data_IF_231574110149
#
_entry.id   IF_231574110149
#
_cell.length_a   1.000
_cell.length_b   1.000
_cell.length_c   1.000
_cell.angle_alpha   90.00
_cell.angle_beta   90.00
_cell.angle_gamma   90.00
#
_symmetry.space_group_name_H-M   'P 1'
#
loop_
_entity.id
_entity.type
_entity.pdbx_description
1 polymer ?
#
# COMPACT_ATOMS: atom_id res chain seq x y z
N UNK A 1 8.15 28.10 -9.46
CA UNK A 1 8.19 28.41 -8.13
C UNK A 1 9.41 27.17 -7.52
N UNK A 2 9.81 26.00 -7.91
CA UNK A 2 9.83 25.14 -7.57
C UNK A 2 9.55 24.13 -6.46
N UNK A 3 8.78 24.43 -6.62
CA UNK A 3 7.43 23.68 -5.89
C UNK A 3 6.92 21.87 -6.56
N UNK A 4 6.85 20.94 -5.96
CA UNK A 4 6.13 19.76 -6.40
C UNK A 4 4.54 20.05 -5.76
N UNK A 5 3.93 19.71 -7.29
CA UNK A 5 2.35 19.02 -6.72
C UNK A 5 2.33 17.62 -7.15
N UNK A 6 1.38 17.01 -6.63
CA UNK A 6 0.69 15.32 -6.66
C UNK A 6 -0.33 15.90 -7.22
N UNK A 7 -0.10 15.73 -8.64
CA UNK A 7 -0.96 15.64 -9.84
C UNK A 7 -2.09 14.38 -9.76
N UNK A 8 -1.94 13.20 -8.81
CA UNK A 8 -2.46 11.92 -9.05
C UNK A 8 -2.52 11.23 -7.89
N UNK A 9 -3.13 10.31 -6.93
CA UNK A 9 -2.74 10.09 -5.63
C UNK A 9 -1.59 8.71 -5.86
N UNK A 10 -0.99 8.09 -4.68
CA UNK A 10 -0.52 6.72 -4.86
C UNK A 10 -1.40 6.07 -4.96
N UNK A 11 -1.04 4.87 -5.97
CA UNK A 11 -1.88 3.82 -6.51
C UNK A 11 -0.50 2.43 -6.49
N UNK A 12 -1.37 1.27 -6.64
CA UNK A 12 -0.27 0.50 -6.72
C UNK A 12 -0.93 -1.04 -5.96
N UNK A 13 -0.33 -2.13 -6.16
CA UNK A 13 -0.66 -3.43 -4.65
C UNK A 13 0.55 -4.12 -4.46
N UNK A 14 0.11 -5.41 -4.01
CA UNK A 14 1.53 -6.27 -3.36
C UNK A 14 2.29 -7.07 -4.89
N UNK A 15 2.93 -5.87 -5.46
CA UNK A 15 3.79 -6.50 -6.84
C UNK A 15 4.62 -6.46 -5.99
N UNK A 16 5.79 -6.46 -5.35
CA UNK A 16 6.81 -6.01 -5.28
C UNK A 16 8.06 -7.21 -5.60
N UNK A 17 9.53 -7.10 -5.02
CA UNK A 17 10.51 -8.00 -5.02
C UNK A 17 9.91 -9.38 -4.32
N UNK A 18 9.34 -9.50 -3.25
CA UNK A 18 8.48 -10.20 -2.79
C UNK A 18 7.23 -11.31 -3.07
N UNK A 19 6.96 -10.73 -3.99
CA UNK A 19 5.63 -11.79 -5.23
C UNK A 19 6.71 -12.76 -5.43
N UNK A 20 7.82 -11.72 -6.18
CA UNK A 20 9.25 -12.80 -6.65
C UNK A 20 9.32 -13.90 -5.88
N UNK A 21 9.52 -13.71 -4.73
CA UNK A 21 9.77 -14.84 -3.56
C UNK A 21 8.79 -15.66 -3.74
N UNK A 22 7.83 -15.17 -3.66
CA UNK A 22 6.40 -16.06 -3.25
C UNK A 22 6.38 -17.10 -4.68
N UNK A 23 6.38 -16.42 -5.71
CA UNK A 23 6.37 -17.18 -7.16
C UNK A 23 7.42 -18.15 -6.74
N UNK A 24 8.19 -18.15 -6.78
CA UNK A 24 9.65 -19.20 -6.41
C UNK A 24 9.26 -20.40 -5.43
N UNK A 25 8.67 -20.03 -4.42
CA UNK A 25 8.52 -20.96 -3.11
C UNK A 25 7.07 -21.82 -3.63
N UNK A 26 6.62 -20.67 -4.40
CA UNK A 26 4.95 -21.53 -4.98
C UNK A 26 5.77 -22.44 -6.24
N UNK A 27 6.50 -22.04 -7.07
CA UNK A 27 7.35 -23.22 -8.08
C UNK A 27 7.57 -24.33 -7.61
N UNK A 28 8.94 -24.25 -6.14
CA UNK A 28 9.17 -25.35 -5.38
C UNK A 28 8.00 -26.09 -4.98
N UNK A 29 6.89 -25.15 -3.99
CA UNK A 29 5.84 -26.68 -3.96
C UNK A 29 4.93 -27.25 -5.26
N UNK A 30 4.86 -26.89 -6.14
CA UNK A 30 4.67 -27.25 -7.62
C UNK A 30 5.40 -28.54 -7.86
N UNK A 31 6.69 -28.59 -7.49
CA UNK A 31 7.65 -29.57 -8.07
C UNK A 31 7.83 -30.73 -7.06
N UNK A 32 7.56 -29.93 -5.74
CA UNK A 32 8.08 -30.91 -4.74
C UNK A 32 6.79 -31.01 -3.38
N UNK A 33 5.66 -30.74 -3.82
CA UNK A 33 4.40 -30.73 -3.13
C UNK A 33 4.50 -29.00 -2.06
N UNK A 34 3.00 -28.21 -2.08
CA UNK A 34 3.08 -27.59 -1.07
C UNK A 34 3.36 -27.31 -0.06
N UNK A 35 2.66 -28.83 0.81
CA UNK A 35 2.85 -28.85 2.32
C UNK A 35 4.57 -29.30 2.65
N UNK A 36 4.89 -29.84 1.53
CA UNK A 36 6.30 -30.33 2.08
C UNK A 36 7.04 -29.61 1.87
N UNK A 37 6.91 -28.14 0.72
CA UNK A 37 7.71 -27.24 1.11
C UNK A 37 7.24 -25.76 2.12
N UNK A 38 6.22 -26.10 2.84
CA UNK A 38 5.60 -25.56 3.65
C UNK A 38 5.74 -25.62 4.99
N UNK A 39 6.30 -27.02 5.12
CA UNK A 39 6.94 -27.86 6.28
C UNK A 39 8.11 -27.85 6.67
N UNK A 40 9.18 -27.27 5.36
CA UNK A 40 10.37 -27.22 5.10
C UNK A 40 10.85 -25.56 5.68
N UNK A 41 9.76 -24.70 5.54
CA UNK A 41 10.17 -23.31 5.40
C UNK A 41 9.86 -23.38 7.14
N UNK A 42 8.56 -23.87 7.83
CA UNK A 42 8.53 -24.23 9.19
C UNK A 42 9.78 -24.28 10.06
N UNK A 43 10.19 -25.83 9.77
CA UNK A 43 11.17 -26.95 10.25
C UNK A 43 12.86 -26.36 10.58
N UNK A 44 12.80 -25.82 8.74
CA UNK A 44 14.55 -25.47 8.90
C UNK A 44 14.18 -23.79 8.31
N UNK A 45 13.97 -22.97 9.62
CA UNK A 45 14.02 -21.46 9.23
C UNK A 45 15.51 -20.84 8.50
N UNK A 46 16.10 -21.35 9.10
CA UNK A 46 17.75 -21.19 8.49
C UNK A 46 18.50 -21.36 7.21
N UNK A 47 17.80 -22.83 6.93
CA UNK A 47 18.13 -23.26 5.20
C UNK A 47 16.74 -22.24 4.59
N UNK A 48 15.45 -21.84 5.09
CA UNK A 48 14.50 -21.16 4.40
C UNK A 48 15.11 -19.77 3.97
N UNK A 49 16.06 -19.66 4.85
CA UNK A 49 16.24 -17.63 4.78
C UNK A 49 17.75 -17.58 4.05
N UNK A 50 18.47 -18.64 3.73
CA UNK A 50 19.76 -18.92 2.69
C UNK A 50 19.31 -19.08 1.58
N UNK A 51 18.26 -19.91 1.02
CA UNK A 51 17.39 -19.98 -0.34
C UNK A 51 17.03 -18.46 -0.57
N UNK A 52 16.16 -17.68 0.50
CA UNK A 52 15.76 -16.43 0.13
C UNK A 52 16.83 -15.45 -0.17
N UNK A 53 17.61 -15.44 0.35
CA UNK A 53 19.44 -14.68 -0.01
C UNK A 53 19.56 -15.26 -1.56
N UNK A 54 19.82 -16.42 -1.73
CA UNK A 54 20.06 -17.13 -2.86
C UNK A 54 19.15 -16.31 -4.26
N UNK A 55 17.46 -16.14 -3.73
CA UNK A 55 16.60 -15.39 -4.59
C UNK A 55 16.66 -13.94 -4.78
N UNK A 56 17.30 -13.44 -3.88
CA UNK A 56 17.77 -11.88 -3.97
C UNK A 56 18.77 -11.80 -4.73
N UNK A 57 19.88 -12.23 -4.75
CA UNK A 57 20.92 -12.16 -5.40
C UNK A 57 20.63 -12.52 -7.23
N UNK A 58 19.59 -13.31 -7.07
CA UNK A 58 19.22 -13.60 -8.70
C UNK A 58 18.12 -12.48 -9.08
N UNK A 59 17.53 -12.28 -8.24
CA UNK A 59 16.25 -11.16 -8.81
C UNK A 59 17.44 -9.81 -9.09
N UNK A 60 18.27 -9.48 -8.26
CA UNK A 60 19.34 -8.32 -9.11
C UNK A 60 19.92 -8.57 -10.05
N UNK A 61 20.70 -9.94 -10.27
CA UNK A 61 20.85 -10.10 -11.50
C UNK A 61 20.72 -10.80 -12.58
N UNK A 62 19.43 -10.90 -12.94
CA UNK A 62 18.58 -11.54 -13.77
C UNK A 62 18.23 -10.14 -14.26
N UNK A 63 18.38 -10.18 -16.12
CA UNK A 63 18.25 -9.42 -16.94
C UNK A 63 17.58 -9.82 -18.61
N UNK A 64 17.26 -9.17 -19.34
CA UNK A 64 17.07 -9.42 -20.71
C UNK A 64 18.13 -9.47 -21.33
N UNK A 65 19.11 -10.73 -21.91
CA UNK A 65 20.32 -10.71 -22.74
C UNK A 65 20.82 -12.24 -22.44
N UNK A 66 21.44 -13.03 -23.40
CA UNK A 66 21.95 -14.08 -23.95
C UNK A 66 22.77 -14.90 -22.98
N UNK A 67 23.43 -13.87 -22.31
CA UNK A 67 24.54 -14.29 -20.85
C UNK A 67 23.15 -15.44 -19.72
N UNK A 68 22.37 -14.90 -19.71
CA UNK A 68 21.11 -15.69 -18.54
C UNK A 68 20.74 -16.95 -19.91
N UNK A 69 20.37 -16.76 -21.03
CA UNK A 69 20.41 -18.42 -21.80
C UNK A 69 21.48 -19.40 -21.67
N UNK A 70 22.70 -18.25 -21.59
CA UNK A 70 24.17 -19.51 -21.69
C UNK A 70 24.62 -20.08 -20.23
N UNK A 71 24.05 -18.95 -19.03
CA UNK A 71 24.84 -19.60 -17.70
C UNK A 71 23.21 -19.21 -17.14
N UNK A 72 22.49 -19.95 -17.12
CA UNK A 72 20.88 -20.34 -15.94
C UNK A 72 21.17 -20.20 -15.00
N UNK A 73 20.35 -19.50 -14.12
CA UNK A 73 20.50 -19.87 -12.59
C UNK A 73 20.72 -21.27 -11.71
N UNK A 74 20.92 -20.84 -11.01
CA UNK A 74 21.40 -22.72 -10.11
C UNK A 74 21.34 -21.86 -8.82
N UNK A 75 19.87 -22.83 -7.84
CA UNK A 75 19.66 -22.46 -6.39
C UNK A 75 19.88 -24.03 -5.75
N UNK A 76 20.92 -23.47 -4.52
CA UNK A 76 21.24 -25.12 -3.86
C UNK A 76 20.01 -24.99 -3.20
N UNK A 77 19.45 -26.52 -3.03
CA UNK A 77 18.11 -27.05 -2.53
C UNK A 77 18.84 -27.36 -1.19
N UNK A 78 18.57 -26.99 -0.27
CA UNK A 78 19.20 -27.20 1.04
C UNK A 78 19.13 -28.81 1.37
N UNK A 79 20.24 -28.89 2.19
CA UNK A 79 20.21 -30.87 2.31
C UNK A 79 19.44 -31.43 3.65
N UNK A 80 19.08 -30.64 4.66
CA UNK A 80 17.73 -30.71 4.89
C UNK A 80 16.18 -30.90 4.13
N UNK A 81 16.43 -29.92 3.35
CA UNK A 81 14.67 -29.64 2.50
C UNK A 81 15.38 -31.10 1.39
N UNK A 82 16.22 -31.21 1.35
CA UNK A 82 16.78 -32.37 -0.11
C UNK A 82 15.88 -34.14 1.09
N UNK A 83 16.98 -34.44 2.33
CA UNK A 83 16.71 -35.29 2.80
C UNK A 83 14.92 -35.48 3.15
N UNK A 84 14.14 -34.24 3.52
CA UNK A 84 13.00 -34.40 3.77
C UNK A 84 11.93 -34.63 2.44
N UNK A 85 12.17 -34.31 1.49
CA UNK A 85 11.81 -34.31 -0.13
C UNK A 85 11.63 -35.92 -0.25
N UNK A 86 12.87 -36.34 -0.05
CA UNK A 86 13.28 -37.73 -0.57
C UNK A 86 12.74 -38.56 0.34
N UNK A 87 12.48 -38.41 1.64
CA UNK A 87 11.64 -39.44 2.45
C UNK A 87 10.56 -39.03 1.86
N UNK A 88 9.53 -38.11 2.22
CA UNK A 88 8.26 -37.59 1.81
C UNK A 88 7.42 -38.48 0.50
N UNK A 89 8.47 -38.51 -0.46
CA UNK A 89 8.09 -38.96 -1.84
C UNK A 89 8.60 -40.16 -2.17
N UNK A 90 9.38 -41.13 -1.38
CA UNK A 90 9.93 -42.00 -1.43
C UNK A 90 11.13 -42.12 -2.88
N UNK A 91 11.25 -40.56 -3.47
CA UNK A 91 12.01 -40.90 -4.39
C UNK A 91 13.33 -39.83 -4.68
N UNK A 92 14.16 -40.07 -5.46
CA UNK A 92 15.26 -38.96 -5.14
C UNK A 92 14.76 -37.64 -6.30
N UNK A 93 15.26 -36.35 -5.68
CA UNK A 93 14.91 -35.20 -6.36
C UNK A 93 14.61 -35.24 -7.85
N UNK A 94 15.84 -35.44 -7.80
CA UNK A 94 16.59 -35.41 -9.72
C UNK A 94 15.04 -36.74 -10.56
N UNK A 95 14.27 -37.52 -9.91
CA UNK A 95 13.42 -37.81 -10.73
C UNK A 95 12.41 -37.23 -10.45
N UNK A 96 11.92 -36.49 -9.05
CA UNK A 96 10.65 -35.78 -9.46
C UNK A 96 10.70 -34.83 -10.15
N UNK A 97 11.99 -33.59 -10.79
CA UNK A 97 11.72 -32.69 -11.18
C UNK A 97 11.57 -33.25 -12.78
N UNK A 98 12.88 -34.95 -12.97
CA UNK A 98 12.77 -34.89 -14.70
C UNK A 98 11.16 -35.82 -14.95
N UNK A 99 10.06 -35.92 -14.24
CA UNK A 99 9.42 -36.37 -14.56
C UNK A 99 8.34 -35.30 -13.80
N UNK A 100 8.46 -34.06 -13.82
CA UNK A 100 7.54 -32.59 -13.67
C UNK A 100 7.37 -31.97 -15.19
N UNK A 101 6.48 -31.12 -15.13
CA UNK A 101 5.63 -30.56 -16.25
C UNK A 101 6.78 -29.37 -16.45
N UNK A 102 7.51 -29.23 -15.93
CA UNK A 102 8.85 -28.35 -15.42
C UNK A 102 9.83 -29.05 -16.30
N UNK A 103 10.17 -30.02 -16.51
CA UNK A 103 11.54 -30.93 -16.68
C UNK A 103 11.72 -30.61 -18.32
N UNK A 104 11.04 -29.61 -19.27
CA UNK A 104 12.24 -28.84 -20.02
C UNK A 104 13.09 -27.84 -19.48
N UNK A 105 12.57 -27.07 -18.49
CA UNK A 105 12.99 -26.12 -17.47
C UNK A 105 13.49 -25.72 -16.69
N UNK A 106 13.41 -27.00 -15.90
CA UNK A 106 13.91 -27.44 -14.64
C UNK A 106 14.60 -28.54 -14.68
N UNK A 107 15.98 -28.62 -14.12
CA UNK A 107 16.94 -29.34 -13.80
C UNK A 107 18.07 -29.50 -12.67
N UNK A 108 17.38 -31.00 -12.28
CA UNK A 108 18.69 -30.83 -10.76
C UNK A 108 19.93 -31.28 -11.33
N UNK A 109 21.06 -30.51 -11.05
CA UNK A 109 22.21 -31.16 -10.98
C UNK A 109 22.52 -32.39 -9.79
N UNK A 110 23.74 -32.95 -10.05
CA UNK A 110 24.08 -34.39 -9.27
C UNK A 110 24.71 -33.45 -7.75
N UNK A 111 24.73 -32.40 -7.55
CA UNK A 111 25.43 -31.56 -6.58
C UNK A 111 24.00 -31.26 -5.90
N UNK A 112 22.60 -31.07 -6.50
CA UNK A 112 21.89 -30.48 -5.60
C UNK A 112 21.44 -29.52 -5.96
N UNK A 113 21.85 -28.80 -7.32
CA UNK A 113 21.48 -27.42 -7.33
C UNK A 113 20.15 -27.75 -8.43
N UNK A 114 19.34 -27.32 -8.57
CA UNK A 114 17.95 -26.81 -9.14
C UNK A 114 18.89 -25.63 -10.25
N UNK A 115 18.75 -25.72 -11.47
CA UNK A 115 18.91 -25.06 -12.44
C UNK A 115 17.92 -24.80 -12.93
N UNK A 116 17.46 -23.92 -12.96
CA UNK A 116 16.38 -22.74 -14.11
C UNK A 116 16.63 -21.90 -15.27
N UNK A 117 15.77 -22.35 -16.36
CA UNK A 117 16.25 -21.45 -17.44
C UNK A 117 15.14 -20.35 -17.53
N UNK A 118 16.10 -19.39 -18.20
CA UNK A 118 15.86 -18.15 -18.12
C UNK A 118 14.13 -17.71 -18.69
N UNK A 119 13.42 -18.64 -19.22
CA UNK A 119 12.23 -18.82 -20.03
C UNK A 119 11.10 -18.94 -18.82
N UNK A 120 11.45 -19.80 -18.12
CA UNK A 120 10.94 -20.42 -16.65
C UNK A 120 10.82 -18.93 -15.85
N UNK A 121 12.12 -18.54 -15.22
CA UNK A 121 12.14 -17.58 -14.54
C UNK A 121 11.38 -16.49 -14.53
N UNK A 122 11.65 -16.12 -16.24
CA UNK A 122 10.54 -14.67 -16.62
C UNK A 122 9.39 -14.87 -16.59
N UNK A 123 8.79 -16.25 -17.04
CA UNK A 123 7.10 -16.76 -17.13
C UNK A 123 6.52 -16.76 -15.79
N UNK A 124 7.41 -17.55 -14.89
CA UNK A 124 6.52 -17.67 -13.70
C UNK A 124 7.20 -16.95 -12.57
N UNK A 125 8.00 -16.45 -12.56
CA UNK A 125 8.49 -15.36 -11.72
C UNK A 125 8.12 -14.28 -11.61
N UNK A 126 8.64 -13.55 -12.96
CA UNK A 126 8.98 -12.17 -13.08
C UNK A 126 7.36 -11.62 -13.87
N UNK A 127 7.46 -12.10 -14.58
CA UNK A 127 6.27 -11.54 -15.28
C UNK A 127 4.67 -11.52 -14.97
N UNK A 128 3.96 -12.65 -13.65
CA UNK A 128 3.15 -11.57 -13.02
C UNK A 128 2.84 -10.79 -12.39
N UNK A 129 4.22 -10.34 -11.83
CA UNK A 129 4.30 -9.24 -11.17
C UNK A 129 4.78 -8.22 -12.05
N UNK A 130 5.44 -8.14 -13.16
CA UNK A 130 6.05 -6.42 -14.01
C UNK A 130 4.79 -6.20 -14.67
N UNK A 131 4.23 -7.60 -15.21
CA UNK A 131 2.68 -7.13 -15.70
C UNK A 131 2.08 -5.81 -14.89
N UNK A 132 1.53 -6.43 -13.36
CA UNK A 132 0.78 -5.94 -13.02
C UNK A 132 1.32 -4.16 -12.77
N UNK A 133 2.80 -4.16 -12.58
CA UNK A 133 3.44 -3.17 -12.54
C UNK A 133 3.29 -2.32 -13.88
N UNK A 134 3.36 -2.51 -14.98
CA UNK A 134 3.26 -2.38 -16.33
C UNK A 134 1.42 -1.23 -16.30
N UNK A 135 0.67 -2.83 -16.31
CA UNK A 135 -0.87 -2.16 -16.20
C UNK A 135 -1.30 -0.58 -15.31
N UNK A 136 -0.58 -0.67 -14.10
CA UNK A 136 -1.26 0.21 -13.23
C UNK A 136 -0.52 1.86 -13.58
N UNK A 137 0.88 1.95 -14.28
CA UNK A 137 1.57 2.61 -14.99
C UNK A 137 0.99 3.31 -16.46
N UNK A 138 0.29 2.23 -17.17
CA UNK A 138 0.00 2.38 -18.37
C UNK A 138 -1.40 3.37 -17.51
N UNK A 139 -2.14 3.06 -16.58
CA UNK A 139 -3.54 3.59 -16.36
C UNK A 139 -3.41 4.79 -15.52
N UNK A 140 -2.40 5.10 -15.03
CA UNK A 140 -1.92 7.04 -14.65
C UNK A 140 -1.55 7.50 -15.25
N UNK A 141 -0.43 7.00 -16.26
CA UNK A 141 -0.40 7.41 -17.75
C UNK A 141 -1.51 8.57 -18.66
N UNK A 142 -2.20 7.45 -19.06
CA UNK A 142 -3.95 7.37 -19.13
C UNK A 142 -4.39 8.65 -18.59
N UNK A 143 -4.45 8.31 -17.13
CA UNK A 143 -5.12 9.46 -16.68
C UNK A 143 -5.04 10.78 -16.48
N UNK A 144 -3.67 10.60 -16.59
CA UNK A 144 -2.43 12.11 -16.82
C UNK A 144 -2.84 12.94 -18.43
N UNK A 145 -3.00 12.17 -19.23
CA UNK A 145 -3.40 12.78 -20.33
C UNK A 145 -1.88 12.96 -20.86
N UNK A 146 -0.87 11.98 -20.41
CA UNK A 146 0.20 12.56 -21.06
C UNK A 146 1.56 13.67 -20.54
N UNK A 147 1.41 14.16 -19.04
CA UNK A 147 1.76 15.06 -18.74
C UNK A 147 2.97 14.83 -18.06
N UNK A 148 3.16 13.59 -18.37
CA UNK A 148 4.21 12.70 -17.86
C UNK A 148 5.44 12.86 -18.60
N UNK A 149 6.44 13.27 -18.46
CA UNK A 149 7.90 13.55 -19.23
C UNK A 149 9.23 12.15 -19.01
N UNK A 150 9.14 12.10 -17.82
CA UNK A 150 9.82 11.06 -16.54
C UNK A 150 9.15 10.25 -15.77
N UNK A 151 9.64 9.08 -15.80
CA UNK A 151 8.82 7.84 -14.67
C UNK A 151 10.76 7.44 -13.91
N UNK A 152 10.60 7.97 -13.05
CA UNK A 152 11.72 7.76 -11.91
C UNK A 152 11.48 6.26 -11.36
N UNK A 153 12.08 5.24 -11.28
CA UNK A 153 12.09 3.74 -10.61
C UNK A 153 13.31 4.43 -9.27
N UNK A 154 12.77 3.79 -7.92
CA UNK A 154 12.78 3.95 -6.58
C UNK A 154 12.18 2.40 -6.14
N UNK A 155 12.98 2.64 -4.69
CA UNK A 155 12.57 0.85 -3.67
C UNK A 155 13.84 -0.26 -4.96
N UNK A 156 13.97 -1.03 -4.08
CA UNK A 156 15.07 -2.09 -3.98
C UNK A 156 14.96 -2.55 -5.01
N UNK A 157 13.52 -2.96 -5.03
CA UNK A 157 13.10 -3.90 -6.57
C UNK A 157 13.48 -3.12 -8.20
N UNK A 158 13.33 -1.88 -7.61
CA UNK A 158 13.92 -1.44 -9.29
C UNK A 158 15.71 -1.44 -9.34
N UNK A 159 16.34 -1.98 -8.58
CA UNK A 159 17.76 -2.46 -8.69
C UNK A 159 17.83 -3.67 -10.05
N UNK A 160 16.48 -4.53 -10.07
CA UNK A 160 16.44 -5.21 -10.92
C UNK A 160 16.80 -4.92 -12.37
N UNK A 161 17.62 -5.72 -12.83
CA UNK A 161 17.81 -5.21 -14.28
C UNK A 161 16.61 -5.61 -15.42
N UNK A 162 15.75 -7.02 -15.09
CA UNK A 162 15.01 -7.25 -15.91
C UNK A 162 13.78 -5.97 -15.40
N UNK A 163 13.49 -5.82 -14.27
CA UNK A 163 12.18 -5.00 -13.79
C UNK A 163 12.59 -3.36 -14.92
N UNK A 164 13.66 -3.45 -14.77
CA UNK A 164 14.66 -2.09 -15.84
C UNK A 164 14.08 -1.76 -16.80
N UNK A 165 14.87 -2.81 -17.37
CA UNK A 165 14.49 -2.49 -19.01
C UNK A 165 12.90 -3.18 -19.92
N UNK A 166 12.40 -4.28 -18.63
CA UNK A 166 10.98 -5.17 -19.14
C UNK A 166 10.03 -3.08 -19.10
N UNK A 167 9.93 -2.39 -17.98
CA UNK A 167 9.26 -1.04 -18.00
C UNK A 167 9.78 -0.03 -19.21
N UNK A 168 11.37 -0.28 -19.37
CA UNK A 168 12.21 0.92 -20.33
C UNK A 168 11.24 0.36 -21.55
N UNK A 169 10.99 -0.83 -22.15
CA UNK A 169 10.68 -1.30 -23.30
C UNK A 169 9.22 -0.90 -23.69
N UNK A 170 8.69 -1.37 -22.10
CA UNK A 170 6.97 -0.99 -21.98
C UNK A 170 6.28 0.96 -22.12
N UNK A 171 7.54 1.51 -21.92
CA UNK A 171 6.92 3.21 -22.11
C UNK A 171 8.52 4.07 -22.99
N UNK A 172 8.83 3.57 -24.29
CA UNK A 172 9.54 3.93 -24.87
C UNK A 172 9.40 5.69 -25.13
N UNK A 173 8.46 6.22 -24.87
CA UNK A 173 7.95 7.63 -25.22
C UNK A 173 8.44 8.26 -23.77
N UNK A 174 8.58 7.74 -22.88
CA UNK A 174 8.85 8.34 -21.48
C UNK A 174 10.16 7.70 -21.10
N UNK A 175 11.13 9.14 -20.14
CA UNK A 175 12.06 8.82 -20.12
C UNK A 175 12.35 7.87 -18.75
N UNK A 176 13.23 6.90 -18.63
CA UNK A 176 12.63 6.37 -17.40
C UNK A 176 14.18 6.53 -16.70
N UNK A 177 14.74 6.66 -15.98
CA UNK A 177 14.95 7.12 -14.39
C UNK A 177 15.29 6.17 -13.47
N UNK A 178 15.90 5.54 -13.32
CA UNK A 178 16.56 4.78 -12.08
C UNK A 178 17.87 5.55 -10.97
N UNK A 179 16.84 6.01 -9.77
CA UNK A 179 17.29 6.55 -9.02
C UNK A 179 18.99 5.59 -8.21
N UNK A 180 20.09 6.46 -8.53
CA UNK A 180 21.15 6.04 -7.90
C UNK A 180 20.64 5.61 -6.05
N UNK A 181 21.24 4.08 -6.43
CA UNK A 181 21.39 3.85 -4.73
C UNK A 181 19.94 3.69 -4.57
N UNK A 182 19.03 3.18 -5.68
CA UNK A 182 17.19 3.07 -5.52
C UNK A 182 16.34 2.56 -4.15
N UNK A 183 17.28 1.42 -3.59
CA UNK A 183 16.91 1.01 -2.53
C UNK A 183 16.90 2.08 -1.15
N UNK A 184 17.55 2.92 -1.29
CA UNK A 184 17.55 4.17 -0.42
C UNK A 184 16.99 5.83 -0.91
N UNK A 185 16.81 5.94 -2.06
CA UNK A 185 16.48 6.97 -2.83
C UNK A 185 14.88 7.57 -1.62
N UNK A 186 13.81 6.60 -1.58
CA UNK A 186 12.72 6.94 -0.58
C UNK A 186 13.82 7.52 0.81
N UNK A 187 14.30 7.12 1.51
CA UNK A 187 14.75 7.69 2.86
C UNK A 187 15.39 8.83 2.41
N UNK A 188 16.16 8.91 1.58
CA UNK A 188 17.53 10.20 1.43
C UNK A 188 16.45 11.39 0.85
N UNK A 189 15.06 11.06 0.40
CA UNK A 189 14.16 11.73 0.31
C UNK A 189 13.01 12.44 1.23
N UNK A 190 12.97 11.62 2.33
CA UNK A 190 12.14 11.82 3.73
C UNK A 190 13.11 12.66 4.00
N UNK A 191 14.65 12.59 4.33
CA UNK A 191 15.71 13.35 4.98
C UNK A 191 15.79 14.98 4.72
N UNK A 192 15.76 14.84 3.11
CA UNK A 192 15.55 16.42 2.15
C UNK A 192 14.45 17.14 2.56
N UNK A 193 13.29 16.29 2.68
CA UNK A 193 11.93 16.46 3.09
C UNK A 193 12.54 17.21 4.57
N UNK A 194 12.15 16.49 5.25
CA UNK A 194 12.69 17.21 6.99
C UNK A 194 13.02 18.59 6.81
N UNK A 195 14.25 18.67 6.35
CA UNK A 195 15.11 19.82 5.83
C UNK A 195 14.27 20.78 5.05
N UNK A 196 13.55 20.55 4.11
CA UNK A 196 12.82 21.52 3.32
C UNK A 196 11.25 21.20 3.01
N UNK A 197 10.17 21.11 4.25
CA UNK A 197 9.35 20.81 3.90
C UNK A 197 8.19 21.47 2.91
N UNK A 198 8.60 22.82 2.58
CA UNK A 198 7.65 23.49 1.55
C UNK A 198 8.32 23.35 0.17
N UNK A 199 9.08 22.51 0.04
CA UNK A 199 8.82 21.58 -1.20
C UNK A 199 8.30 21.10 -2.37
N UNK A 200 7.24 20.50 -1.26
CA UNK A 200 5.75 20.06 -1.83
C UNK A 200 4.75 21.33 -1.42
N UNK A 201 4.14 21.71 -2.67
CA UNK A 201 3.17 22.82 -2.24
C UNK A 201 1.69 22.39 -1.94
N UNK A 202 1.57 20.90 -2.89
CA UNK A 202 -0.14 20.69 -2.47
C UNK A 202 -0.28 18.94 -2.84
N UNK A 203 -1.08 18.23 -2.18
CA UNK A 203 -0.92 16.88 -2.08
C UNK A 203 -2.69 16.37 -2.69
N UNK A 204 -2.53 15.09 -3.12
CA UNK A 204 -4.07 14.32 -3.03
C UNK A 204 -4.70 13.68 -2.07
N UNK A 205 -5.90 14.37 -1.63
CA UNK A 205 -6.52 13.56 -0.70
C UNK A 205 -6.72 11.72 -0.90
N UNK A 206 -5.80 11.31 0.24
CA UNK A 206 -5.87 9.87 -0.19
C UNK A 206 -7.17 8.98 0.35
N UNK A 207 -7.88 9.73 1.00
CA UNK A 207 -9.65 9.03 1.67
C UNK A 207 -10.21 10.86 1.49
N UNK A 208 -11.76 10.39 1.60
CA UNK A 208 -12.90 11.53 2.21
C UNK A 208 -12.76 11.81 3.76
N UNK A 209 -12.56 12.94 4.01
CA UNK A 209 -12.26 12.75 6.15
C UNK A 209 -13.35 13.75 6.13
N UNK A 210 -13.67 13.51 7.01
CA UNK A 210 -15.05 14.22 8.08
C UNK A 210 -15.28 14.00 9.32
N UNK A 211 -16.11 14.21 9.90
CA UNK A 211 -16.66 14.65 11.15
C UNK A 211 -17.55 13.36 11.54
N UNK A 212 -18.16 12.47 12.56
CA UNK A 212 -19.18 11.97 12.67
C UNK A 212 -20.07 12.99 13.74
N UNK A 213 -21.31 12.88 13.08
CA UNK A 213 -22.79 13.63 13.90
C UNK A 213 -23.27 13.03 13.88
N UNK A 214 -25.04 13.37 14.64
CA UNK A 214 -26.04 12.66 14.94
C UNK A 214 -27.31 13.95 14.60
N UNK A 215 -27.98 12.96 13.27
CA UNK A 215 -29.25 13.78 13.30
C UNK A 215 -30.54 12.53 13.55
N UNK A 216 -31.47 13.68 13.38
CA UNK A 216 -32.84 12.69 13.95
C UNK A 216 -32.91 11.82 12.75
N UNK A 217 -33.78 10.27 13.22
CA UNK A 217 -33.84 9.34 11.80
C UNK A 217 -35.22 9.56 11.41
N UNK A 218 -35.00 9.65 10.18
CA UNK A 218 -36.04 10.00 9.25
C UNK A 218 -36.47 8.09 8.83
N UNK A 219 -37.86 8.22 9.01
CA UNK A 219 -38.26 6.75 9.11
C UNK A 219 -38.81 6.38 7.55
N UNK A 220 -38.16 5.36 6.92
CA UNK A 220 -38.75 5.22 5.40
C UNK A 220 -37.18 5.60 4.38
N UNK A 221 -36.47 6.46 4.87
CA UNK A 221 -35.69 7.31 3.74
C UNK A 221 -34.02 6.54 4.47
N UNK A 222 -33.93 6.63 5.97
CA UNK A 222 -32.79 6.52 6.56
C UNK A 222 -32.04 4.56 6.73
N UNK A 223 -31.75 4.06 6.80
CA UNK A 223 -31.48 2.47 7.19
C UNK A 223 -31.43 2.30 8.27
N UNK A 224 -32.32 1.43 8.68
CA UNK A 224 -33.23 1.23 10.32
C UNK A 224 -31.75 0.45 11.24
N UNK A 225 -31.25 -0.23 10.39
CA UNK A 225 -30.36 -1.31 10.78
C UNK A 225 -28.88 0.43 11.51
N UNK A 226 -28.72 1.05 11.33
CA UNK A 226 -27.76 2.02 11.60
C UNK A 226 -28.63 3.04 13.14
N UNK A 227 -29.91 3.27 13.23
CA UNK A 227 -30.88 3.61 14.33
C UNK A 227 -29.97 3.40 15.44
N UNK A 228 -29.87 4.36 15.96
CA UNK A 228 -29.46 4.82 17.96
C UNK A 228 -30.82 5.59 18.78
N UNK A 229 -30.48 5.40 20.03
CA UNK A 229 -31.48 6.19 20.52
C UNK A 229 -30.04 7.01 21.37
N UNK A 230 -30.66 8.70 21.38
CA UNK A 230 -29.93 9.59 21.99
C UNK A 230 -31.59 10.15 23.06
N UNK A 231 -30.82 10.14 24.12
CA UNK A 231 -32.32 10.60 25.44
C UNK A 231 -33.57 10.26 25.15
N UNK A 232 -33.50 9.02 24.21
CA UNK A 232 -34.99 8.34 24.55
C UNK A 232 -35.51 8.78 22.59
N UNK A 233 -34.80 9.73 22.10
CA UNK A 233 -35.18 9.75 20.52
C UNK A 233 -34.49 9.08 19.35
N UNK A 234 -34.66 8.77 18.13
CA UNK A 234 -34.29 8.06 17.48
C UNK A 234 -33.44 9.02 16.36
N UNK A 235 -32.35 8.49 16.59
CA UNK A 235 -31.28 9.11 15.82
C UNK A 235 -30.11 8.07 14.96
N UNK A 236 -29.49 8.85 13.95
CA UNK A 236 -28.83 8.31 12.83
C UNK A 236 -27.13 8.75 13.04
N UNK A 237 -26.06 8.07 13.17
CA UNK A 237 -25.07 8.61 13.08
C UNK A 237 -24.15 8.94 11.87
N UNK A 238 -24.17 10.03 11.27
CA UNK A 238 -23.80 10.17 10.07
C UNK A 238 -22.30 10.86 9.51
N UNK A 239 -21.68 10.96 8.37
CA UNK A 239 -20.51 11.09 7.83
C UNK A 239 -20.89 12.25 7.04
N UNK A 240 -20.30 13.49 7.82
CA UNK A 240 -20.50 14.61 7.48
C UNK A 240 -19.22 15.12 6.90
N UNK A 241 -18.97 14.88 5.18
CA UNK A 241 -17.99 14.96 4.83
C UNK A 241 -17.46 16.55 4.83
N UNK A 242 -15.67 16.59 4.78
CA UNK A 242 -15.20 18.20 4.74
C UNK A 242 -14.48 18.05 3.73
N UNK A 243 -13.44 17.23 3.42
CA UNK A 243 -13.01 16.68 2.12
C UNK A 243 -13.03 15.54 1.65
N UNK A 244 -12.88 15.51 0.34
CA UNK A 244 -13.33 14.11 -0.90
C UNK A 244 -11.92 13.53 -0.73
N UNK A 245 -11.83 12.48 -1.33
CA UNK A 245 -11.06 11.98 -2.03
C UNK A 245 -10.69 12.51 -3.47
N UNK A 246 -9.03 12.56 -3.32
CA UNK A 246 -8.28 12.86 -4.86
C UNK A 246 -8.76 14.66 -4.86
N UNK A 247 -9.23 15.28 -3.77
CA UNK A 247 -9.23 16.88 -3.74
C UNK A 247 -7.79 17.19 -3.44
N UNK A 248 -7.16 18.44 -4.20
CA UNK A 248 -5.89 18.86 -4.25
C UNK A 248 -6.38 19.75 -2.64
N UNK A 249 -4.83 19.67 -2.08
CA UNK A 249 -5.25 20.26 -0.38
C UNK A 249 -3.44 20.93 -0.52
N UNK A 250 -3.54 21.91 -0.07
CA UNK A 250 -2.42 22.51 0.15
C UNK A 250 -1.71 22.38 1.45
N UNK A 251 -0.56 23.08 1.36
CA UNK A 251 0.00 22.81 3.02
C UNK A 251 -0.78 23.77 4.09
N UNK A 252 -1.29 23.71 4.89
CA UNK A 252 -2.07 24.58 5.73
C UNK A 252 -3.41 25.22 5.39
N UNK A 253 -3.71 24.23 4.51
CA UNK A 253 -4.84 24.57 4.27
C UNK A 253 -6.33 24.09 5.16
N UNK A 254 -6.80 25.13 5.34
CA UNK A 254 -8.16 24.52 6.53
C UNK A 254 -9.56 24.98 5.76
N UNK A 255 -10.26 23.70 5.70
CA UNK A 255 -11.34 23.83 5.67
C UNK A 255 -12.74 23.73 6.96
N UNK A 256 -13.35 24.58 6.65
CA UNK A 256 -14.29 24.83 7.83
C UNK A 256 -15.27 23.61 7.24
N UNK A 257 -16.31 23.32 8.67
CA UNK A 257 -17.34 22.98 8.56
C UNK A 257 -18.43 24.00 7.77
N UNK A 258 -19.69 24.05 7.14
CA UNK A 258 -20.17 24.89 6.68
C UNK A 258 -21.20 25.28 7.82
N UNK A 259 -21.62 24.44 8.73
CA UNK A 259 -22.63 24.43 9.68
C UNK A 259 -22.00 24.74 11.33
N UNK A 260 -22.55 25.27 11.95
CA UNK A 260 -22.12 25.40 13.23
C UNK A 260 -22.99 24.21 13.70
N UNK A 261 -22.33 23.39 14.43
CA UNK A 261 -22.69 22.03 15.80
C UNK A 261 -23.25 22.49 16.76
N UNK A 262 -24.50 22.19 16.91
CA UNK A 262 -25.43 22.02 18.07
C UNK A 262 -25.12 20.48 19.24
N UNK A 263 -25.21 20.73 20.19
CA UNK A 263 -25.44 19.56 21.35
C UNK A 263 -26.62 18.93 21.06
N UNK A 264 -26.28 17.76 20.60
CA UNK A 264 -27.37 16.82 20.66
C UNK A 264 -28.43 16.61 22.16
N UNK A 265 -27.62 17.13 22.98
CA UNK A 265 -28.61 16.41 24.71
C UNK A 265 -28.26 18.23 24.83
N UNK A 266 -29.17 18.62 25.32
CA UNK A 266 -29.58 19.82 25.71
C UNK A 266 -28.73 20.27 27.25
N UNK A 267 -28.54 19.14 27.97
CA UNK A 267 -27.68 19.82 28.98
C UNK A 267 -26.18 18.94 28.80
N UNK A 268 -25.82 19.10 27.74
CA UNK A 268 -24.71 17.97 27.74
C UNK A 268 -23.33 19.36 27.83
N UNK A 269 -21.96 19.32 29.32
CA UNK A 269 -21.40 20.01 29.52
C UNK A 269 -19.90 19.97 28.66
N UNK A 270 -20.13 18.94 27.46
CA UNK A 270 -19.20 18.72 26.78
C UNK A 270 -19.92 18.17 25.34
N UNK A 271 -18.99 18.31 24.09
CA UNK A 271 -19.09 17.57 23.18
C UNK A 271 -17.96 16.78 22.52
N UNK A 272 -18.30 15.83 21.90
CA UNK A 272 -17.06 14.87 21.45
C UNK A 272 -17.46 14.88 20.26
N UNK A 273 -16.08 15.09 19.26
CA UNK A 273 -16.13 14.85 17.40
C UNK A 273 -15.57 13.71 17.39
N UNK A 274 -16.06 12.69 16.80
CA UNK A 274 -14.58 11.80 16.16
C UNK A 274 -14.71 11.99 14.58
N UNK A 275 -13.46 12.07 14.29
CA UNK A 275 -13.08 11.85 13.30
C UNK A 275 -12.57 10.97 12.31
N UNK A 276 -13.24 10.82 11.34
CA UNK A 276 -13.39 9.57 9.78
C UNK A 276 -12.63 9.98 9.00
N UNK A 277 -11.98 8.93 8.07
CA UNK A 277 -11.86 8.44 7.10
C UNK A 277 -12.52 7.93 6.26
N UNK A 278 -12.63 7.52 5.07
CA UNK A 278 -13.31 6.70 4.19
C UNK A 278 -12.72 6.76 2.96
N UNK A 279 -12.90 5.69 2.26
CA UNK A 279 -12.07 5.25 0.66
C UNK A 279 -13.55 6.02 -0.23
N UNK A 280 -14.68 5.98 0.19
CA UNK A 280 -15.96 6.59 -0.71
C UNK A 280 -15.59 8.03 -0.47
N UNK A 281 -15.82 8.10 -2.21
CA UNK A 281 -16.58 9.33 -2.41
C UNK A 281 -17.08 10.11 -2.19
N UNK A 282 -18.34 9.52 -1.37
CA UNK A 282 -19.65 10.45 -0.94
C UNK A 282 -19.92 9.68 0.48
N UNK A 283 -19.18 9.23 1.31
CA UNK A 283 -20.02 8.42 2.26
C UNK A 283 -21.16 9.40 3.18
N UNK A 284 -22.18 8.55 3.27
CA UNK A 284 -23.23 9.29 4.28
C UNK A 284 -23.41 9.29 5.50
N UNK A 285 -23.24 7.91 6.05
CA UNK A 285 -23.21 7.40 7.33
C UNK A 285 -22.21 6.74 8.07
N UNK A 286 -22.05 6.73 8.90
CA UNK A 286 -21.38 6.07 9.86
C UNK A 286 -21.13 4.54 10.26
N UNK A 287 -20.78 3.86 8.99
CA UNK A 287 -20.51 2.41 8.89
C UNK A 287 -19.34 1.16 8.97
N UNK A 288 -19.31 0.35 8.71
CA UNK A 288 -18.32 -0.47 8.22
C UNK A 288 -17.38 0.22 7.25
N UNK A 289 -17.39 1.04 5.88
CA UNK A 289 -16.86 1.97 5.20
C UNK A 289 -16.31 2.95 5.96
N UNK A 290 -15.96 3.43 7.29
CA UNK A 290 -15.48 4.73 7.90
C UNK A 290 -14.48 4.56 8.95
N UNK A 291 -13.76 4.70 9.35
CA UNK A 291 -12.21 4.15 10.10
C UNK A 291 -12.46 5.20 10.37
N UNK A 292 -12.34 5.63 12.37
CA UNK A 292 -12.10 6.40 13.05
C UNK A 292 -10.95 6.77 12.84
N UNK A 293 -10.21 8.04 12.36
CA UNK A 293 -8.94 8.35 12.72
C UNK A 293 -8.52 9.17 13.80
N UNK A 294 -9.14 9.96 14.56
CA UNK A 294 -9.63 10.84 15.96
C UNK A 294 -10.54 11.35 16.55
N UNK A 295 -10.36 11.95 17.82
CA UNK A 295 -11.14 12.25 18.77
C UNK A 295 -11.42 13.21 19.23
N UNK A 296 -12.06 14.71 18.56
CA UNK A 296 -11.68 15.77 19.74
C UNK A 296 -12.85 16.47 20.77
N UNK A 297 -13.02 16.75 22.01
CA UNK A 297 -13.42 17.34 22.94
C UNK A 297 -13.60 18.68 23.55
N UNK A 298 -14.41 19.39 23.20
CA UNK A 298 -15.13 20.70 23.53
C UNK A 298 -15.75 20.50 24.86
N UNK A 299 -15.19 21.48 26.01
CA UNK A 299 -16.20 21.46 27.16
C UNK A 299 -16.79 23.02 26.85
N UNK A 300 -17.47 22.84 28.24
CA UNK A 300 -18.34 24.02 28.05
C UNK A 300 -18.69 24.73 27.39
N UNK A 301 -19.90 23.94 26.45
CA UNK A 301 -20.59 24.19 25.12
C UNK A 301 -22.01 24.27 26.20
N UNK A 302 -22.65 25.98 25.56
CA UNK A 302 -24.12 26.29 25.69
C UNK A 302 -24.47 26.51 24.32
N UNK A 303 -24.08 26.55 23.75
CA UNK A 303 -24.29 27.68 22.24
C UNK A 303 -24.19 25.85 21.31
N UNK A 304 -23.01 26.45 20.26
CA UNK A 304 -22.71 25.94 19.41
C UNK A 304 -20.99 25.51 19.20
N UNK A 305 -20.65 24.81 18.33
CA UNK A 305 -18.65 24.64 18.02
C UNK A 305 -18.66 24.83 16.25
N UNK A 306 -18.12 25.58 16.38
CA UNK A 306 -17.07 25.53 15.25
C UNK A 306 -16.41 24.36 14.38
N UNK A 307 -16.27 23.41 13.61
CA UNK A 307 -15.30 22.81 13.55
C UNK A 307 -13.93 22.66 12.05
N UNK A 308 -13.36 22.85 12.36
CA UNK A 308 -12.23 23.01 11.04
C UNK A 308 -10.90 21.73 10.47
N UNK A 309 -10.76 21.37 9.84
CA UNK A 309 -9.88 20.57 9.55
C UNK A 309 -8.66 20.88 8.79
N UNK A 310 -7.53 21.19 9.37
CA UNK A 310 -6.43 21.81 8.87
C UNK A 310 -5.12 20.80 8.39
N UNK A 311 -4.48 21.30 6.99
CA UNK A 311 -3.85 19.81 6.66
C UNK A 311 -2.66 20.12 6.37
N UNK A 312 -1.90 19.81 7.68
CA UNK A 312 -0.54 20.33 7.98
C UNK A 312 0.40 19.21 6.95
N UNK A 313 1.47 19.24 7.07
CA UNK A 313 2.67 18.18 6.01
C UNK A 313 2.61 17.19 6.47
N UNK A 314 2.56 16.56 7.70
CA UNK A 314 2.43 14.94 7.55
C UNK A 314 1.14 14.58 8.85
N UNK A 315 0.75 15.61 9.03
CA UNK A 315 -0.64 15.31 10.05
C UNK A 315 -1.73 16.47 9.67
N UNK A 316 -2.93 15.91 10.08
CA UNK A 316 -4.38 16.25 9.95
C UNK A 316 -4.29 17.58 11.65
N UNK A 317 -4.56 18.58 11.29
CA UNK A 317 -4.96 19.54 12.50
C UNK A 317 -6.54 19.49 12.63
N UNK A 318 -7.38 18.88 13.55
CA UNK A 318 -8.76 19.14 13.86
C UNK A 318 -8.71 20.09 15.07
N UNK A 319 -9.59 21.10 14.45
CA UNK A 319 -9.57 22.17 15.35
C UNK A 319 -11.36 22.49 15.78
N UNK A 320 -11.45 22.88 16.89
CA UNK A 320 -12.57 23.32 17.15
C UNK A 320 -13.13 24.14 18.31
N UNK A 321 -13.85 25.50 17.75
CA UNK A 321 -13.97 26.55 18.44
C UNK A 321 -15.17 26.68 18.93
N UNK A 322 -15.03 26.43 20.60
CA UNK A 322 -16.25 26.63 21.36
C UNK A 322 -16.91 28.41 20.75
N UNK A 323 -18.21 28.45 20.58
CA UNK A 323 -18.82 29.61 19.99
C UNK A 323 -18.99 30.76 21.42
N UNK A 324 -19.70 30.20 22.25
CA UNK A 324 -19.69 31.03 23.64
C UNK A 324 -18.23 31.25 24.23
N UNK A 325 -17.43 30.39 24.34
CA UNK A 325 -16.26 30.83 25.27
C UNK A 325 -14.74 31.32 24.53
N UNK A 326 -15.14 31.50 22.84
CA UNK A 326 -14.17 31.15 22.25
C UNK A 326 -12.81 30.49 22.43
N UNK A 327 -13.01 29.62 23.27
CA UNK A 327 -11.63 28.72 23.59
C UNK A 327 -11.61 27.64 21.89
N UNK A 328 -10.08 27.08 21.72
CA UNK A 328 -10.19 26.17 20.29
C UNK A 328 -9.71 25.21 21.62
N UNK A 329 -9.93 23.60 21.03
CA UNK A 329 -9.94 22.08 21.12
C UNK A 329 -8.89 22.12 20.13
N UNK A 330 -7.67 21.67 19.85
CA UNK A 330 -6.93 20.57 19.07
C UNK A 330 -6.51 19.44 19.15
N UNK A 331 -6.75 18.47 18.16
CA UNK A 331 -6.12 17.37 18.23
C UNK A 331 -5.28 17.41 16.70
N UNK A 332 -4.07 16.81 16.82
CA UNK A 332 -3.43 16.45 15.84
C UNK A 332 -3.91 15.10 15.18
N UNK A 333 -3.54 14.63 14.03
CA UNK A 333 -3.94 13.33 13.55
C UNK A 333 -2.78 12.82 13.28
N UNK A 334 -1.99 12.10 13.17
CA UNK A 334 -0.63 11.37 12.95
C UNK A 334 -0.99 10.71 11.63
N UNK A 335 -0.60 11.12 10.44
CA UNK A 335 -1.09 10.20 8.85
C UNK A 335 0.49 9.23 8.86
N UNK A 336 0.98 9.44 9.99
CA UNK A 336 2.30 8.40 9.41
C UNK A 336 2.29 7.48 10.57
N UNK A 337 0.87 6.91 11.14
CA UNK A 337 1.32 6.17 12.48
C UNK A 337 0.24 4.90 11.68
N UNK A 338 0.34 3.70 11.85
CA UNK A 338 -0.47 2.50 11.60
C UNK A 338 -1.93 2.92 11.72
N UNK A 339 -2.34 3.02 10.08
CA UNK A 339 -3.56 3.76 9.83
C UNK A 339 -4.26 2.85 8.67
#
# INVERSE_FOLDING_TARGET
DGSLKQLHRACGGDWGGNKVNDNFFKFLGSLFGHSVIKECEERYRSDFLDLQKEIEVMKRKFGKGDYMYNSPPKFQIPYMYQTFIKEHHEMELKAIVANSEFSQDAFLSDNGKLKLSAKLIETLLFNPVVNCIKQETENVLHELRGQIQDIMMVGGFSESEFVYQTIKESFPRTKLLRANEAGLAVLKGAVLYGHSPGVISSRRCAFTYGVGLYRVFLKGHDPEDLKCKIQGEDNIPVFVKMVTVGDEVGIGETFDLDEEIFPVKKDAPQMSFKIYRSALDNPVYIDESSIQIGKLTVKNITSSVRISLCFGLTQITVMAVNTDTKENAIAELDLLGEL
#
